data_IF_853540609570
#
_entry.id   IF_853540609570
#
_cell.length_a   1.000
_cell.length_b   1.000
_cell.length_c   1.000
_cell.angle_alpha   90.00
_cell.angle_beta   90.00
_cell.angle_gamma   90.00
#
_symmetry.space_group_name_H-M   'P 1'
#
loop_
_entity.id
_entity.type
_entity.pdbx_description
1 polymer ?
#
# COMPACT_ATOMS: atom_id res chain seq x y z
N UNK A 1 -0.25 -27.49 13.52
CA UNK A 1 -1.55 -27.06 12.91
C UNK A 1 -1.47 -25.38 12.96
N UNK A 2 -1.35 -24.79 11.52
CA UNK A 2 -0.85 -23.74 11.18
C UNK A 2 -2.00 -22.50 11.80
N UNK A 3 -1.96 -22.22 12.67
CA UNK A 3 -2.56 -21.27 14.18
C UNK A 3 -3.02 -19.87 12.66
N UNK A 4 -3.80 -20.00 11.78
CA UNK A 4 -4.19 -19.27 10.94
C UNK A 4 -5.39 -17.94 11.44
N UNK A 5 -4.22 -17.13 11.93
CA UNK A 5 -4.70 -15.78 12.52
C UNK A 5 -5.81 -15.20 12.04
N UNK A 6 -7.14 -15.48 12.55
CA UNK A 6 -8.65 -14.83 11.77
C UNK A 6 -8.21 -12.98 11.66
N UNK A 7 -7.81 -12.85 10.61
CA UNK A 7 -7.90 -11.97 10.15
C UNK A 7 -9.17 -10.94 10.78
N UNK A 8 -9.28 -10.30 12.13
CA UNK A 8 -10.35 -9.62 12.54
C UNK A 8 -11.26 -8.63 11.61
N UNK A 9 -11.06 -8.45 10.05
CA UNK A 9 -11.38 -8.02 8.90
C UNK A 9 -11.19 -6.22 9.56
N UNK A 10 -10.32 -6.09 10.16
CA UNK A 10 -9.87 -4.76 11.04
C UNK A 10 -9.58 -4.23 9.20
N UNK A 11 -8.49 -4.82 8.73
CA UNK A 11 -7.55 -4.43 7.66
C UNK A 11 -7.85 -5.08 6.61
N UNK A 12 -7.01 -4.51 5.14
CA UNK A 12 -6.88 -5.12 4.12
C UNK A 12 -5.78 -6.43 4.24
N UNK A 13 -6.29 -7.25 3.13
CA UNK A 13 -5.37 -8.70 3.40
C UNK A 13 -3.69 -8.78 2.93
N UNK A 14 -3.01 -8.69 3.72
CA UNK A 14 -1.16 -8.28 3.99
C UNK A 14 -0.44 -7.95 2.24
N UNK A 15 -1.51 -8.93 1.35
CA UNK A 15 -0.92 -9.18 0.29
C UNK A 15 -1.16 -7.97 -1.02
N UNK A 16 -2.28 -7.32 -0.78
CA UNK A 16 -2.72 -6.33 -1.36
C UNK A 16 -2.08 -4.82 -1.27
N UNK A 17 -1.86 -4.63 0.22
CA UNK A 17 -0.68 -3.71 0.72
C UNK A 17 1.03 -4.01 -0.37
N UNK A 18 1.78 -5.04 -0.53
CA UNK A 18 2.58 -5.39 -1.03
C UNK A 18 2.41 -5.18 -2.44
N UNK A 19 1.33 -6.05 -2.79
CA UNK A 19 1.47 -5.26 -4.41
C UNK A 19 1.35 -4.18 -5.15
N UNK A 20 0.47 -3.34 -4.56
CA UNK A 20 0.35 -1.70 -4.44
C UNK A 20 1.83 -1.35 -4.27
N UNK A 21 2.23 -1.66 -2.82
CA UNK A 21 3.99 -0.70 -3.00
C UNK A 21 4.96 -1.02 -3.97
N UNK A 22 5.12 -2.22 -4.44
CA UNK A 22 6.38 -3.20 -5.19
C UNK A 22 5.51 -2.23 -6.72
N UNK A 23 4.42 -2.78 -6.77
CA UNK A 23 4.32 -1.84 -8.27
C UNK A 23 4.16 -0.74 -8.61
N UNK A 24 3.30 0.07 -7.12
CA UNK A 24 3.92 1.76 -7.62
C UNK A 24 5.40 1.67 -7.29
N UNK A 25 6.22 1.21 -6.67
CA UNK A 25 7.79 1.64 -6.59
C UNK A 25 8.56 1.46 -7.98
N UNK A 26 7.80 0.14 -8.56
CA UNK A 26 8.73 -0.11 -9.57
C UNK A 26 8.36 0.77 -10.92
N UNK A 27 6.96 1.30 -11.09
CA UNK A 27 6.41 2.40 -11.77
C UNK A 27 7.40 3.85 -11.77
N UNK A 28 7.71 4.33 -10.29
CA UNK A 28 8.50 5.17 -9.97
C UNK A 28 9.78 4.60 -10.18
N UNK A 29 10.66 4.31 -10.03
CA UNK A 29 11.89 3.85 -10.75
C UNK A 29 12.19 3.81 -12.39
N UNK A 30 10.89 3.53 -13.06
CA UNK A 30 11.13 3.48 -14.20
C UNK A 30 10.93 4.96 -14.89
N UNK A 31 10.26 5.80 -14.24
CA UNK A 31 10.05 7.52 -14.26
C UNK A 31 11.36 8.02 -14.04
N UNK A 32 11.48 7.69 -12.49
CA UNK A 32 12.66 8.78 -11.86
C UNK A 32 14.07 7.60 -11.43
N UNK A 33 13.74 6.85 -11.65
CA UNK A 33 15.09 6.14 -11.13
C UNK A 33 16.88 7.10 -12.13
N UNK A 34 17.48 7.41 -10.99
CA UNK A 34 18.62 7.77 -11.47
C UNK A 34 18.50 9.45 -12.03
N UNK A 35 17.13 9.67 -11.93
CA UNK A 35 17.02 11.38 -12.72
C UNK A 35 16.90 12.55 -11.83
N UNK A 36 16.85 12.11 -10.49
CA UNK A 36 16.96 12.71 -8.64
C UNK A 36 17.66 12.09 -7.84
N UNK A 37 18.00 13.22 -6.98
CA UNK A 37 19.17 12.72 -5.70
C UNK A 37 18.74 11.60 -4.93
N UNK A 38 19.65 10.84 -4.31
CA UNK A 38 18.91 9.61 -2.86
C UNK A 38 18.20 10.29 -2.52
N UNK A 39 18.49 11.71 -1.98
CA UNK A 39 17.80 11.99 -0.52
C UNK A 39 16.14 12.87 -1.26
N UNK A 40 15.69 12.96 -2.60
CA UNK A 40 14.51 13.36 -3.16
C UNK A 40 13.77 12.14 -3.24
N UNK A 41 15.07 11.05 -3.89
CA UNK A 41 14.02 9.55 -3.92
C UNK A 41 13.53 8.28 -2.74
N UNK A 42 14.38 8.82 -1.54
CA UNK A 42 13.88 8.30 -0.60
C UNK A 42 12.49 9.04 -0.01
N UNK A 43 12.82 10.32 0.01
CA UNK A 43 11.25 11.27 0.64
C UNK A 43 9.63 11.05 -0.44
N UNK A 44 10.48 11.48 -1.35
CA UNK A 44 9.11 10.26 -2.87
C UNK A 44 9.01 9.42 -2.12
N UNK A 45 9.52 7.90 -2.16
CA UNK A 45 9.24 6.61 -1.71
C UNK A 45 8.72 6.58 -0.52
N UNK A 46 8.72 7.44 0.46
CA UNK A 46 7.69 7.09 1.69
C UNK A 46 6.91 8.25 1.92
N UNK A 47 6.64 8.97 0.79
CA UNK A 47 5.10 9.68 0.77
C UNK A 47 4.43 9.11 0.31
N UNK A 48 4.80 8.64 -0.63
CA UNK A 48 4.19 7.47 -1.52
C UNK A 48 3.70 6.33 -1.10
N UNK A 49 4.59 5.77 -0.12
CA UNK A 49 3.83 4.41 0.77
C UNK A 49 2.85 4.69 1.67
N UNK A 50 3.10 5.86 2.36
CA UNK A 50 2.09 6.48 3.28
C UNK A 50 0.90 6.70 2.92
N UNK A 51 1.02 7.54 1.31
CA UNK A 51 -0.76 7.53 0.75
C UNK A 51 -0.82 6.24 -0.28
N UNK A 52 -0.41 5.59 -0.11
CA UNK A 52 -0.89 3.85 -0.33
C UNK A 52 -1.47 3.26 0.43
N UNK A 53 -0.74 3.56 2.06
CA UNK A 53 -1.61 2.86 2.96
C UNK A 53 -3.03 3.70 3.16
N UNK A 54 -3.20 4.65 3.53
CA UNK A 54 -4.39 5.60 3.10
C UNK A 54 -5.21 4.92 2.27
N UNK A 55 -5.12 4.96 1.10
CA UNK A 55 -5.84 4.52 0.08
C UNK A 55 -6.36 3.15 0.34
N UNK A 56 -5.20 2.43 0.25
CA UNK A 56 -5.52 1.01 0.28
C UNK A 56 -6.75 1.21 1.64
N UNK A 57 -6.27 1.39 2.93
CA UNK A 57 -7.14 1.30 4.40
C UNK A 57 -8.77 2.27 3.80
N UNK A 58 -8.62 3.16 2.90
CA UNK A 58 -9.74 4.06 2.99
C UNK A 58 -10.95 2.99 1.89
N UNK A 59 -10.22 2.78 1.02
CA UNK A 59 -11.03 2.23 0.08
C UNK A 59 -11.76 0.70 0.32
N UNK A 60 -10.86 0.04 1.52
CA UNK A 60 -11.29 -1.69 2.10
C UNK A 60 -12.37 -1.16 2.90
N UNK A 61 -12.05 0.28 4.04
CA UNK A 61 -13.12 0.62 5.23
C UNK A 61 -14.62 0.54 4.32
N UNK A 62 -14.19 1.41 2.88
CA UNK A 62 -15.82 1.94 2.63
C UNK A 62 -16.56 0.70 1.77
N UNK A 63 -15.61 -0.29 1.02
CA UNK A 63 -16.54 -1.42 0.96
C UNK A 63 -16.81 -2.64 1.74
N UNK A 64 -16.29 -2.38 2.97
CA UNK A 64 -16.77 -3.24 4.02
C UNK A 64 -17.81 -2.23 5.13
N UNK A 65 -17.46 -1.27 4.71
CA UNK A 65 -18.89 -0.31 5.19
C UNK A 65 -20.07 -0.37 4.67
N UNK A 66 -19.81 -0.35 3.43
CA UNK A 66 -21.50 -0.45 2.30
C UNK A 66 -21.87 -1.76 2.72
N UNK A 67 -21.36 -3.05 2.83
CA UNK A 67 -21.45 -4.24 2.80
C UNK A 67 -22.39 -4.73 3.92
N UNK A 68 -22.35 -3.63 5.38
CA UNK A 68 -23.04 -3.85 6.72
C UNK A 68 -24.59 -3.34 6.61
N UNK A 69 -24.83 -2.58 5.60
CA UNK A 69 -25.91 -1.95 5.31
C UNK A 69 -26.51 -2.52 3.96
#
# INVERSE_FOLDING_TARGET
>A
MADGKVNDGRWAPWWAYVVLIVGCNLIKQYFIGGKVSDVANVAITVAMVGALIFVITAVYRSMFATRRR
#
